data_IF_403577952519
#
_entry.id   IF_403577952519
#
_cell.length_a   1.000
_cell.length_b   1.000
_cell.length_c   1.000
_cell.angle_alpha   90.00
_cell.angle_beta   90.00
_cell.angle_gamma   90.00
#
_symmetry.space_group_name_H-M   'P 1'
#
loop_
_entity.id
_entity.type
_entity.pdbx_description
1 polymer ?
#
# COMPACT_ATOMS: atom_id res chain seq x y z
N UNK A 1 44.09 -1.66 30.17
CA UNK A 1 42.82 -1.75 31.23
C UNK A 1 42.48 -0.24 32.40
N UNK A 2 41.26 0.53 31.32
CA UNK A 2 40.62 1.35 31.91
C UNK A 2 39.33 1.64 31.58
N UNK A 3 38.11 1.04 31.27
CA UNK A 3 37.20 0.63 31.09
C UNK A 3 36.27 2.44 31.88
N UNK A 4 35.81 3.36 31.00
CA UNK A 4 34.77 4.14 31.90
C UNK A 4 33.53 4.11 30.63
N UNK A 5 32.56 3.48 31.18
CA UNK A 5 31.67 3.53 30.50
C UNK A 5 30.59 4.30 31.16
N UNK A 6 29.97 5.50 30.63
CA UNK A 6 29.12 6.46 30.60
C UNK A 6 27.90 6.45 29.86
N UNK A 7 26.64 6.23 30.21
CA UNK A 7 25.91 6.78 29.79
C UNK A 7 25.15 7.13 29.04
N UNK A 8 23.34 6.43 28.16
CA UNK A 8 23.54 6.68 26.73
C UNK A 8 22.56 8.04 27.70
N UNK A 9 22.91 9.29 26.44
CA UNK A 9 22.70 10.83 26.98
C UNK A 9 21.15 10.32 25.81
N UNK A 10 20.07 10.63 26.63
CA UNK A 10 18.55 10.32 26.04
C UNK A 10 18.30 12.17 26.05
N UNK A 11 18.70 12.62 24.99
CA UNK A 11 18.29 13.90 24.29
C UNK A 11 16.68 14.07 25.05
N UNK A 12 15.70 14.13 26.13
CA UNK A 12 14.57 14.62 26.10
C UNK A 12 14.27 15.94 25.50
N UNK A 13 14.14 15.92 23.76
CA UNK A 13 13.32 16.71 23.49
C UNK A 13 12.09 17.28 23.99
N UNK A 14 11.79 18.09 25.03
CA UNK A 14 10.56 18.31 25.22
C UNK A 14 10.12 19.65 24.76
N UNK A 15 8.95 18.95 23.63
CA UNK A 15 8.64 19.64 23.17
C UNK A 15 7.20 20.21 23.56
N UNK A 16 6.46 21.26 23.73
CA UNK A 16 5.40 21.65 24.75
C UNK A 16 4.04 21.05 24.12
N UNK A 17 3.46 20.49 24.82
CA UNK A 17 2.31 19.91 24.95
C UNK A 17 1.44 19.94 23.19
N UNK A 18 1.62 20.94 22.75
CA UNK A 18 0.86 21.64 21.76
C UNK A 18 1.13 20.58 20.44
N UNK A 19 2.33 20.05 20.24
CA UNK A 19 2.97 19.43 19.03
C UNK A 19 2.24 17.86 19.15
N UNK A 20 1.72 17.33 20.68
CA UNK A 20 1.56 16.04 20.19
C UNK A 20 0.31 15.37 19.20
N UNK A 21 -0.26 16.23 19.47
CA UNK A 21 -1.93 16.20 18.11
C UNK A 21 -1.15 16.82 16.65
N UNK A 22 -0.22 17.59 16.58
CA UNK A 22 0.34 17.96 15.03
C UNK A 22 1.65 17.02 14.70
N UNK A 23 2.07 16.19 15.54
CA UNK A 23 3.15 15.25 15.44
C UNK A 23 2.29 14.21 15.02
N UNK A 24 0.99 13.87 15.08
CA UNK A 24 0.31 12.39 14.97
C UNK A 24 -0.28 12.83 13.92
N UNK A 25 -0.25 14.02 13.59
CA UNK A 25 -1.65 14.28 11.76
C UNK A 25 -0.39 13.85 10.82
N UNK A 26 1.01 14.52 11.10
CA UNK A 26 2.03 14.52 10.03
C UNK A 26 2.56 13.29 9.99
N UNK A 27 2.74 12.21 11.19
CA UNK A 27 2.82 10.97 10.82
C UNK A 27 1.53 9.97 10.49
N UNK A 28 0.42 10.84 10.62
CA UNK A 28 -0.57 9.48 9.76
C UNK A 28 -0.60 10.21 8.17
N UNK A 29 -0.09 11.19 8.28
CA UNK A 29 -0.13 11.74 6.96
C UNK A 29 1.06 11.53 5.96
N UNK A 30 2.38 11.00 6.70
CA UNK A 30 3.49 10.32 6.09
C UNK A 30 2.98 9.17 5.41
N UNK A 31 2.48 8.24 6.74
CA UNK A 31 1.70 7.02 6.61
C UNK A 31 0.87 7.04 5.00
N UNK A 32 -0.42 7.86 5.33
CA UNK A 32 -0.96 7.80 3.88
C UNK A 32 -0.35 8.06 2.31
N UNK A 33 0.41 8.76 2.80
CA UNK A 33 1.10 9.13 1.11
C UNK A 33 2.35 8.02 1.25
N UNK A 34 3.17 7.53 2.04
CA UNK A 34 3.51 6.04 1.64
C UNK A 34 2.82 5.01 0.82
N UNK A 35 1.20 4.98 1.96
CA UNK A 35 0.75 3.90 1.26
C UNK A 35 -0.06 4.15 -0.24
N UNK A 36 0.04 5.29 -0.34
CA UNK A 36 -0.48 5.87 -1.59
C UNK A 36 0.70 5.58 -2.61
N UNK A 37 1.97 5.79 -2.40
CA UNK A 37 3.10 5.37 -3.03
C UNK A 37 3.29 3.80 -3.52
N UNK A 38 3.27 2.89 -2.00
CA UNK A 38 3.64 1.29 -2.32
C UNK A 38 2.21 0.86 -3.45
N UNK A 39 1.34 1.34 -3.21
CA UNK A 39 -0.09 0.74 -4.38
C UNK A 39 0.25 1.47 -5.91
N UNK A 40 0.72 2.56 -5.98
CA UNK A 40 0.86 2.70 -7.09
C UNK A 40 2.35 1.93 -7.76
N UNK A 41 3.03 1.91 -7.20
CA UNK A 41 4.36 1.20 -7.15
C UNK A 41 3.88 -0.57 -7.72
N UNK A 42 3.17 -0.84 -7.17
CA UNK A 42 2.20 -2.12 -7.10
C UNK A 42 1.90 -1.95 -8.63
N UNK A 43 0.76 -1.72 -8.41
CA UNK A 43 -0.01 -1.05 -9.84
C UNK A 43 0.48 -1.15 -10.83
N UNK A 44 1.33 -0.12 -10.75
CA UNK A 44 2.48 0.08 -12.04
C UNK A 44 3.52 -0.98 -12.32
N UNK A 45 3.85 -1.96 -11.83
CA UNK A 45 4.58 -3.05 -11.99
C UNK A 45 4.36 -4.07 -12.45
N UNK A 46 2.90 -4.19 -11.83
CA UNK A 46 1.64 -5.15 -12.13
C UNK A 46 1.26 -4.82 -13.94
N UNK A 47 0.73 -3.44 -14.32
CA UNK A 47 0.25 -3.62 -15.34
C UNK A 47 1.63 -3.37 -16.35
N UNK A 48 2.53 -3.00 -16.12
CA UNK A 48 3.51 -2.75 -17.14
C UNK A 48 4.31 -4.80 -17.63
N UNK A 49 4.06 -5.45 -16.60
CA UNK A 49 5.23 -6.75 -16.90
C UNK A 49 4.01 -7.83 -17.02
N UNK A 50 2.54 -7.53 -16.69
CA UNK A 50 1.61 -8.53 -16.99
C UNK A 50 0.16 -8.42 -17.87
N UNK A 51 0.52 -9.40 -19.10
CA UNK A 51 -1.63 -9.33 -19.31
C UNK A 51 -2.13 -10.25 -18.23
N UNK A 52 -3.23 -9.52 -18.44
CA UNK A 52 -4.05 -10.13 -17.17
C UNK A 52 -5.73 -9.80 -17.93
N UNK A 53 -6.55 -10.82 -17.29
CA UNK A 53 -8.09 -11.02 -17.75
C UNK A 53 -8.93 -11.04 -16.01
N UNK A 54 -9.78 -10.33 -15.80
CA UNK A 54 -10.74 -10.22 -14.82
C UNK A 54 -11.61 -11.65 -15.13
N UNK A 55 -11.62 -12.36 -13.79
CA UNK A 55 -12.53 -13.73 -14.10
C UNK A 55 -12.68 -14.09 -12.63
N UNK A 56 -13.76 -15.16 -12.70
CA UNK A 56 -14.44 -15.53 -11.70
C UNK A 56 -13.85 -16.99 -10.79
N UNK A 57 -14.12 -17.54 -10.14
CA UNK A 57 -13.68 -18.38 -9.83
C UNK A 57 -13.60 -19.57 -10.60
N UNK A 58 -14.64 -19.56 -11.70
CA UNK A 58 -14.81 -20.65 -12.86
C UNK A 58 -13.90 -20.33 -14.14
N UNK A 59 -13.32 -19.39 -14.02
CA UNK A 59 -12.41 -18.90 -15.25
C UNK A 59 -13.36 -18.17 -16.27
N UNK A 60 -14.77 -17.87 -16.07
CA UNK A 60 -15.47 -17.08 -16.52
C UNK A 60 -15.32 -15.51 -16.71
N UNK A 61 -14.76 -14.71 -17.80
CA UNK A 61 -14.24 -13.53 -17.99
C UNK A 61 -15.33 -12.62 -17.83
N UNK A 62 -15.41 -11.21 -17.14
CA UNK A 62 -16.06 -10.40 -16.99
C UNK A 62 -15.46 -9.08 -16.92
N UNK A 63 -15.99 -8.17 -17.69
CA UNK A 63 -16.01 -6.42 -17.38
C UNK A 63 -16.15 -5.68 -16.53
N UNK A 64 -17.41 -6.11 -15.72
CA UNK A 64 -17.50 -5.28 -14.46
C UNK A 64 -17.37 -5.74 -13.47
N UNK A 65 -16.64 -4.63 -12.56
CA UNK A 65 -16.34 -4.65 -11.63
C UNK A 65 -17.22 -4.84 -10.58
N UNK A 66 -17.66 -5.61 -9.43
CA UNK A 66 -18.34 -5.65 -8.33
C UNK A 66 -18.44 -4.62 -7.26
N UNK A 67 -20.11 -4.30 -7.17
CA UNK A 67 -19.91 -2.96 -6.18
C UNK A 67 -19.33 -3.14 -4.75
N UNK A 68 -18.78 -1.89 -4.18
CA UNK A 68 -18.32 -2.27 -2.96
C UNK A 68 -19.02 -2.60 -1.88
N UNK A 69 -18.37 -3.78 -1.06
CA UNK A 69 -19.36 -3.67 0.10
C UNK A 69 -19.25 -2.24 1.33
N UNK A 70 -20.67 -1.72 1.26
CA UNK A 70 -20.61 -0.31 2.12
C UNK A 70 -20.77 -0.69 3.77
N UNK A 71 -19.75 -1.69 4.19
CA UNK A 71 -19.93 -2.47 5.39
C UNK A 71 -18.80 -0.95 6.39
N UNK A 72 -19.41 0.10 6.55
CA UNK A 72 -18.48 1.50 7.51
C UNK A 72 -17.24 1.26 7.88
N UNK A 73 -16.50 0.79 7.21
CA UNK A 73 -14.98 0.42 7.13
C UNK A 73 -14.40 1.53 6.11
N UNK A 74 -13.24 2.15 6.84
CA UNK A 74 -12.43 2.71 5.64
C UNK A 74 -11.81 2.38 4.57
N UNK A 75 -11.61 0.91 4.44
CA UNK A 75 -11.64 0.38 3.55
C UNK A 75 -12.38 -0.68 2.98
N UNK A 76 -13.30 -0.83 1.94
CA UNK A 76 -14.75 -1.77 1.59
C UNK A 76 -14.02 -2.58 0.46
N UNK A 77 -14.22 -4.08 0.84
CA UNK A 77 -14.00 -5.02 -0.02
C UNK A 77 -15.02 -5.18 -1.24
N UNK A 78 -14.68 -5.47 -2.49
CA UNK A 78 -15.89 -5.71 -3.64
C UNK A 78 -16.82 -6.75 -2.53
N UNK A 79 -18.63 -6.53 -2.96
CA UNK A 79 -19.36 -7.62 -2.56
C UNK A 79 -19.27 -9.01 -3.31
N UNK A 80 -18.27 -9.01 -4.06
CA UNK A 80 -18.19 -10.58 -4.92
C UNK A 80 -17.05 -10.79 -4.78
N UNK A 81 -16.07 -11.84 -4.87
CA UNK A 81 -14.42 -12.47 -5.00
C UNK A 81 -14.70 -11.88 -6.58
N UNK A 82 -13.40 -10.96 -6.82
CA UNK A 82 -12.68 -11.04 -8.03
C UNK A 82 -10.91 -11.47 -8.37
N UNK A 83 -11.27 -12.44 -9.02
CA UNK A 83 -9.62 -12.99 -9.48
C UNK A 83 -9.35 -12.47 -11.12
N UNK A 84 -8.13 -12.65 -10.47
CA UNK A 84 -7.32 -12.07 -11.87
C UNK A 84 -6.51 -13.37 -12.31
N UNK A 85 -6.35 -13.50 -14.28
CA UNK A 85 -5.53 -14.46 -14.58
C UNK A 85 -4.76 -14.09 -15.02
N UNK A 86 -3.25 -13.98 -15.22
CA UNK A 86 -2.46 -13.03 -15.65
C UNK A 86 -1.16 -13.83 -16.19
N UNK A 87 -0.56 -13.51 -16.92
CA UNK A 87 0.81 -14.15 -17.69
C UNK A 87 1.91 -12.88 -17.72
N UNK A 88 3.42 -13.29 -17.70
CA UNK A 88 4.33 -12.40 -18.16
C UNK A 88 3.64 -11.92 -19.87
N UNK A 89 4.19 -10.64 -19.69
CA UNK A 89 3.87 -9.75 -20.72
C UNK A 89 5.12 -9.98 -22.04
N UNK A 90 4.98 -10.60 -22.94
CA UNK A 90 5.84 -10.92 -24.10
C UNK A 90 6.62 -9.98 -24.45
N UNK A 91 7.64 -9.52 -24.10
CA UNK A 91 8.62 -8.19 -24.94
C UNK A 91 9.08 -8.49 -26.75
N UNK A 92 7.86 -8.75 -26.91
CA UNK A 92 9.00 -9.34 -28.23
C UNK A 92 9.32 -7.59 -28.86
N UNK A 93 10.80 -7.26 -28.81
CA UNK A 93 10.91 -6.04 -29.52
C UNK A 93 10.18 -6.21 -30.56
N UNK A 94 9.80 -5.09 -30.77
CA UNK A 94 9.06 -4.35 -32.16
C UNK A 94 10.61 -4.04 -32.94
N UNK A 95 10.95 -5.29 -34.01
CA UNK A 95 11.65 -4.54 -34.81
C UNK A 95 11.69 -3.37 -35.55
#
# INVERSE_FOLDING_TARGET
MWGAGRHPVFVLLRTPKTNFLQASSITQKLRFEFAKLEQLLIVAMFLTRFDHDTCDDKGTTYDAIPPPDLNARAATKPTASTRLRYGPRDFKAQD
#
